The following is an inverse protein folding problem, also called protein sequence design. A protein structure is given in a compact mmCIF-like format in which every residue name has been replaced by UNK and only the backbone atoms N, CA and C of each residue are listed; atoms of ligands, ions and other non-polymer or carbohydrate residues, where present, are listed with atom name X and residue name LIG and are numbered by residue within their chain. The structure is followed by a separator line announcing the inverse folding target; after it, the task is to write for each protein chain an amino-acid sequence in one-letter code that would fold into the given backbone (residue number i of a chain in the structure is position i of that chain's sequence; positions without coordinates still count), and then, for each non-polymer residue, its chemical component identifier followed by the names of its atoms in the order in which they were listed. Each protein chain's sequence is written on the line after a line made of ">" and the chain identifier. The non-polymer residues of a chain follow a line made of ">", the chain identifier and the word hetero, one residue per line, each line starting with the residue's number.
data_IF_405197935969
#
_entry.id   IF_405197935969
#
_cell.length_a   1.000
_cell.length_b   1.000
_cell.length_c   1.000
_cell.angle_alpha   90.00
_cell.angle_beta   90.00
_cell.angle_gamma   90.00
#
_symmetry.space_group_name_H-M   'P 1'
#
loop_
_entity.id
_entity.type
_entity.pdbx_description
1 polymer ?
#
# COMPACT_ATOMS: atom_id res chain seq x y z
N UNK A 1 -14.26 14.89 55.23
CA UNK A 1 -15.20 13.69 55.32
C UNK A 1 -14.47 12.17 55.18
N UNK A 2 -13.17 11.95 56.09
CA UNK A 2 -13.79 11.16 57.85
C UNK A 2 -14.44 9.82 56.94
N UNK A 3 -14.19 8.66 56.60
CA UNK A 3 -14.37 7.66 57.24
C UNK A 3 -13.60 6.68 57.16
N UNK A 4 -13.09 6.65 58.53
CA UNK A 4 -12.47 5.81 59.56
C UNK A 4 -13.22 4.33 59.21
N UNK A 5 -12.32 3.01 59.15
CA UNK A 5 -13.07 1.64 59.29
C UNK A 5 -11.70 1.07 59.81
N UNK A 6 -11.41 1.69 60.93
CA UNK A 6 -10.89 0.41 62.11
C UNK A 6 -12.22 -0.39 62.46
N UNK A 7 -11.78 -1.57 62.89
CA UNK A 7 -12.50 -2.66 63.93
C UNK A 7 -13.79 -2.94 62.61
N UNK A 8 -13.48 -4.17 62.44
CA UNK A 8 -12.59 -5.51 62.85
C UNK A 8 -12.08 -6.35 61.71
N UNK A 9 -11.31 -6.41 61.63
CA UNK A 9 -10.26 -7.36 60.40
C UNK A 9 -10.56 -9.22 60.87
N UNK A 10 -11.76 -9.56 60.60
CA UNK A 10 -11.31 -11.21 61.04
C UNK A 10 -9.82 -11.77 60.61
N UNK A 11 -8.75 -11.54 61.26
CA UNK A 11 -7.58 -12.53 60.88
C UNK A 11 -7.92 -13.68 61.34
N UNK A 12 -7.64 -14.61 59.86
CA UNK A 12 -8.11 -15.86 59.97
C UNK A 12 -6.98 -16.66 60.55
N UNK A 13 -6.76 -17.70 61.29
CA UNK A 13 -5.70 -18.17 62.57
C UNK A 13 -4.97 -18.82 61.43
N UNK A 14 -3.45 -18.80 61.55
CA UNK A 14 -3.13 -19.29 60.17
C UNK A 14 -2.81 -21.49 60.96
N UNK A 15 -3.48 -21.72 62.01
CA UNK A 15 -3.96 -22.87 61.53
C UNK A 15 -5.29 -23.35 61.27
N UNK A 16 -6.29 -22.71 61.17
CA UNK A 16 -7.22 -22.53 60.19
C UNK A 16 -6.89 -23.05 58.99
N UNK A 17 -5.95 -21.98 58.30
CA UNK A 17 -5.26 -21.56 57.00
C UNK A 17 -4.60 -23.10 56.31
N UNK A 18 -3.67 -23.69 57.57
CA UNK A 18 -3.01 -25.00 57.61
C UNK A 18 -3.88 -26.13 57.48
N UNK A 19 -5.16 -26.36 58.35
CA UNK A 19 -6.12 -26.94 58.12
C UNK A 19 -7.13 -27.37 56.97
N UNK A 20 -7.41 -25.96 56.09
CA UNK A 20 -7.75 -26.05 55.01
C UNK A 20 -6.61 -26.50 53.63
N UNK A 21 -5.20 -26.13 54.07
CA UNK A 21 -4.86 -26.16 52.47
C UNK A 21 -3.67 -27.95 53.15
N UNK A 22 -4.13 -28.72 54.31
CA UNK A 22 -3.85 -29.89 54.33
C UNK A 22 -5.73 -30.81 54.14
N UNK A 23 -6.71 -30.45 53.97
CA UNK A 23 -7.57 -30.95 53.82
C UNK A 23 -8.45 -30.95 54.75
N UNK A 24 -8.22 -30.95 56.33
CA UNK A 24 -9.29 -30.84 57.14
C UNK A 24 -9.73 -30.16 57.65
N UNK A 25 -10.74 -29.39 56.92
CA UNK A 25 -11.88 -28.65 57.14
C UNK A 25 -13.12 -28.68 56.39
N UNK A 26 -14.42 -29.17 57.15
CA UNK A 26 -15.23 -29.49 57.02
C UNK A 26 -15.85 -28.47 55.71
N UNK A 27 -16.50 -28.79 54.55
CA UNK A 27 -16.94 -28.48 53.78
C UNK A 27 -17.21 -27.00 53.67
N UNK A 28 -18.16 -27.03 54.63
CA UNK A 28 -19.01 -25.43 55.31
C UNK A 28 -18.44 -24.46 55.34
N UNK A 29 -17.06 -24.59 56.20
CA UNK A 29 -16.31 -23.90 56.45
C UNK A 29 -15.39 -23.42 55.89
N UNK A 30 -14.96 -24.36 54.89
CA UNK A 30 -14.02 -24.59 53.47
C UNK A 30 -14.42 -23.20 52.86
N UNK A 31 -15.76 -23.16 52.61
CA UNK A 31 -16.78 -22.79 51.49
C UNK A 31 -16.44 -20.99 52.10
N UNK A 32 -16.87 -20.91 53.51
CA UNK A 32 -16.57 -19.68 53.75
C UNK A 32 -15.14 -18.87 54.13
N UNK A 33 -14.18 -19.55 53.85
CA UNK A 33 -12.53 -19.33 53.83
C UNK A 33 -12.88 -18.68 52.34
N UNK A 34 -13.26 -20.15 51.48
CA UNK A 34 -12.76 -19.62 49.94
C UNK A 34 -13.61 -18.09 49.19
N UNK A 35 -14.61 -17.69 50.19
CA UNK A 35 -15.17 -16.24 49.75
C UNK A 35 -14.33 -15.06 50.60
N UNK A 36 -13.89 -15.79 51.60
CA UNK A 36 -13.06 -14.72 52.11
C UNK A 36 -11.68 -14.38 51.40
N UNK A 37 -11.16 -15.45 50.79
CA UNK A 37 -9.81 -15.42 50.33
C UNK A 37 -10.24 -14.48 48.65
N UNK A 38 -11.12 -14.32 48.42
CA UNK A 38 -11.56 -14.30 46.88
C UNK A 38 -11.67 -12.75 47.08
N UNK A 39 -12.53 -12.14 48.11
CA UNK A 39 -12.98 -10.82 48.50
C UNK A 39 -11.43 -9.90 49.49
N UNK A 40 -10.51 -10.49 50.10
CA UNK A 40 -9.65 -10.15 50.94
C UNK A 40 -8.14 -10.10 50.24
N UNK A 41 -7.39 -9.18 49.32
CA UNK A 41 -5.85 -9.34 49.11
C UNK A 41 -5.30 -9.58 50.20
N UNK A 42 -5.57 -9.46 51.31
CA UNK A 42 -4.31 -9.41 52.34
C UNK A 42 -4.27 -10.95 53.31
N UNK A 43 -5.87 -11.47 52.91
CA UNK A 43 -5.96 -12.62 53.45
C UNK A 43 -5.29 -13.88 52.63
N UNK A 44 -5.54 -13.52 51.29
CA UNK A 44 -5.38 -14.19 50.35
C UNK A 44 -2.92 -14.42 50.53
N UNK A 45 -2.93 -12.90 50.64
CA UNK A 45 -1.02 -13.10 51.06
C UNK A 45 -0.73 -14.08 52.01
N UNK A 46 -1.73 -13.83 52.82
CA UNK A 46 -1.66 -14.71 54.18
C UNK A 46 -1.45 -16.38 53.81
N UNK A 47 -2.28 -16.86 53.29
CA UNK A 47 -2.57 -18.13 52.60
C UNK A 47 -1.66 -18.61 51.61
N UNK A 48 -1.24 -17.96 50.89
CA UNK A 48 0.38 -17.56 49.70
C UNK A 48 1.56 -17.90 50.67
N UNK A 49 1.90 -17.23 51.94
CA UNK A 49 2.75 -17.36 52.89
C UNK A 49 2.97 -18.23 53.01
N UNK A 50 1.61 -18.88 53.98
CA UNK A 50 1.42 -20.76 54.80
C UNK A 50 1.71 -21.44 53.94
N UNK A 51 1.53 -21.53 52.72
CA UNK A 51 0.98 -22.51 51.66
C UNK A 51 2.69 -22.58 51.23
N UNK A 52 3.47 -21.29 51.34
CA UNK A 52 5.16 -21.51 51.04
C UNK A 52 5.51 -22.26 52.12
N UNK A 53 5.64 -21.51 53.38
CA UNK A 53 6.25 -22.27 54.89
C UNK A 53 5.89 -23.82 54.73
N UNK A 54 4.66 -24.48 54.70
CA UNK A 54 4.24 -25.94 54.06
C UNK A 54 4.81 -26.63 53.29
N UNK A 55 5.19 -25.85 52.14
CA UNK A 55 6.28 -26.43 51.22
C UNK A 55 7.63 -26.64 51.58
N UNK A 56 8.34 -25.43 52.46
CA UNK A 56 9.78 -25.85 52.41
C UNK A 56 9.68 -26.90 53.86
N UNK A 57 8.55 -26.74 54.74
CA UNK A 57 8.79 -27.87 55.67
C UNK A 57 8.73 -29.50 55.10
N UNK A 58 7.65 -29.38 53.81
CA UNK A 58 7.98 -31.01 53.76
C UNK A 58 8.72 -30.98 52.99
N UNK A 59 9.80 -30.23 52.15
CA UNK A 59 11.15 -30.54 51.31
C UNK A 59 12.05 -30.74 52.38
N UNK A 60 11.97 -30.35 53.44
CA UNK A 60 12.98 -30.14 54.38
C UNK A 60 12.89 -31.22 55.58
N UNK A 61 11.79 -32.31 55.05
CA UNK A 61 11.50 -33.29 56.29
C UNK A 61 10.75 -32.89 57.43
N UNK A 62 10.62 -31.94 57.69
CA UNK A 62 10.58 -31.01 59.18
C UNK A 62 8.79 -31.62 59.73
N UNK A 63 8.16 -32.05 58.39
CA UNK A 63 6.88 -31.73 58.74
C UNK A 63 5.99 -33.39 59.75
N UNK A 64 5.29 -33.19 60.53
CA UNK A 64 4.99 -34.58 61.35
C UNK A 64 4.30 -35.68 60.19
N UNK A 65 4.41 -36.86 60.90
CA UNK A 65 4.29 -38.48 59.59
C UNK A 65 2.68 -38.16 59.64
N UNK A 66 1.81 -37.49 60.43
CA UNK A 66 0.36 -37.21 60.33
C UNK A 66 -0.21 -35.80 59.10
N UNK A 67 0.66 -35.15 59.27
CA UNK A 67 0.67 -33.62 58.64
C UNK A 67 1.11 -33.99 56.87
N UNK A 68 2.61 -35.28 56.31
CA UNK A 68 3.08 -35.34 55.62
C UNK A 68 1.66 -35.67 55.13
N UNK A 69 1.42 -36.71 55.64
CA UNK A 69 0.73 -37.93 54.97
C UNK A 69 -1.21 -36.92 54.02
N UNK A 70 -1.43 -36.20 55.19
CA UNK A 70 -2.13 -34.85 54.51
C UNK A 70 -2.07 -34.32 53.40
N UNK A 71 -0.86 -33.75 53.47
CA UNK A 71 0.33 -33.08 52.49
C UNK A 71 0.23 -33.62 51.07
N UNK A 72 0.35 -35.33 51.15
CA UNK A 72 0.50 -35.77 49.86
C UNK A 72 -0.99 -36.32 49.38
N UNK A 73 -1.66 -36.19 50.57
CA UNK A 73 -3.20 -36.98 49.89
C UNK A 73 -3.61 -35.96 49.11
N UNK A 74 -3.96 -34.31 49.58
CA UNK A 74 -4.75 -33.59 49.62
C UNK A 74 -3.93 -32.10 48.77
N UNK A 75 -2.61 -32.22 49.26
CA UNK A 75 -1.51 -30.97 48.78
C UNK A 75 -1.18 -31.17 47.41
N UNK A 76 -0.65 -32.55 47.46
CA UNK A 76 -0.35 -32.78 46.10
C UNK A 76 -1.29 -33.48 45.17
N UNK A 77 -2.85 -32.79 45.57
CA UNK A 77 -3.57 -33.58 44.68
C UNK A 77 -3.52 -32.91 43.19
N UNK A 78 -2.96 -31.47 43.50
CA UNK A 78 -2.97 -30.06 42.35
C UNK A 78 -2.14 -30.14 41.67
N UNK A 79 -1.90 -30.74 39.77
CA UNK A 79 -0.82 -30.06 39.58
C UNK A 79 -0.23 -29.21 39.43
N UNK A 80 -0.71 -27.91 39.53
CA UNK A 80 0.08 -26.68 40.25
C UNK A 80 0.75 -26.30 41.27
N UNK A 81 0.11 -27.20 42.84
CA UNK A 81 0.98 -27.33 43.72
C UNK A 81 2.14 -28.19 43.87
N UNK A 82 2.09 -29.19 43.07
CA UNK A 82 3.66 -30.54 42.90
C UNK A 82 4.79 -29.75 41.84
N UNK A 83 4.22 -28.75 40.83
CA UNK A 83 4.73 -28.03 40.26
C UNK A 83 6.13 -27.11 41.40
N UNK A 84 5.46 -26.34 42.32
CA UNK A 84 5.92 -24.92 43.23
C UNK A 84 6.66 -26.51 44.26
N UNK A 85 6.23 -27.36 44.73
CA UNK A 85 7.33 -28.18 45.39
C UNK A 85 8.24 -28.73 44.71
N UNK A 86 8.09 -28.81 43.22
CA UNK A 86 9.65 -29.81 42.51
C UNK A 86 10.64 -28.38 42.46
N UNK A 87 9.91 -27.24 42.01
CA UNK A 87 10.81 -25.99 42.26
C UNK A 87 11.55 -25.88 43.40
N UNK A 88 10.68 -26.26 45.03
CA UNK A 88 11.32 -26.05 46.04
C UNK A 88 12.51 -27.21 46.41
N UNK A 89 12.14 -28.11 45.58
CA UNK A 89 12.70 -29.10 45.84
C UNK A 89 14.59 -28.94 44.81
N UNK A 90 13.84 -28.57 43.89
CA UNK A 90 15.80 -27.86 43.21
C UNK A 90 15.72 -26.70 43.62
N UNK A 91 15.57 -25.50 43.94
CA UNK A 91 16.28 -24.90 44.88
C UNK A 91 17.32 -25.37 46.04
N UNK A 92 16.71 -26.27 46.84
CA UNK A 92 17.37 -26.82 47.86
C UNK A 92 18.51 -27.85 47.53
N UNK A 93 18.61 -27.95 46.08
CA UNK A 93 19.99 -28.71 45.48
C UNK A 93 21.01 -27.71 45.59
N UNK A 94 20.43 -26.36 44.88
CA UNK A 94 21.76 -25.77 44.51
C UNK A 94 22.01 -24.74 45.42
N UNK A 95 21.52 -24.60 46.56
CA UNK A 95 21.72 -23.50 47.67
C UNK A 95 22.28 -24.43 48.72
N UNK A 96 24.23 -24.01 49.34
CA UNK A 96 25.19 -24.24 50.63
C UNK A 96 24.10 -23.89 51.78
N UNK A 97 24.49 -25.06 52.77
CA UNK A 97 23.81 -24.81 54.01
C UNK A 97 24.33 -23.71 55.23
N UNK A 98 23.41 -22.64 55.51
CA UNK A 98 23.99 -22.67 56.80
C UNK A 98 22.77 -23.52 57.92
N UNK A 99 23.63 -24.21 58.37
CA UNK A 99 23.12 -24.34 60.12
C UNK A 99 22.62 -22.79 60.99
N UNK A 100 21.33 -23.20 60.78
CA UNK A 100 20.89 -21.73 61.90
C UNK A 100 19.98 -22.78 62.74
N UNK A 101 19.53 -22.57 63.88
CA UNK A 101 18.39 -23.26 64.80
C UNK A 101 17.56 -22.59 64.45
N UNK A 102 16.25 -22.97 63.69
CA UNK A 102 15.06 -22.50 63.85
C UNK A 102 13.86 -23.57 64.29
N UNK A 103 13.26 -22.82 65.05
CA UNK A 103 12.37 -23.92 65.54
C UNK A 103 10.98 -23.79 64.74
N UNK A 104 10.29 -24.54 64.49
CA UNK A 104 9.33 -25.38 63.84
C UNK A 104 8.31 -24.55 63.78
N UNK A 105 7.58 -23.37 63.70
CA UNK A 105 6.21 -22.51 63.23
C UNK A 105 5.09 -23.68 63.89
N UNK A 106 5.13 -24.64 64.08
CA UNK A 106 4.21 -25.59 64.36
C UNK A 106 4.49 -26.09 65.77
N UNK A 107 5.75 -25.58 66.60
CA UNK A 107 5.97 -26.07 67.90
C UNK A 107 5.93 -24.85 68.97
N UNK A 108 5.65 -23.49 68.80
CA UNK A 108 5.10 -22.74 69.67
C UNK A 108 3.94 -22.30 70.47
N UNK A 109 3.46 -23.64 70.60
CA UNK A 109 3.11 -23.52 72.18
C UNK A 109 3.68 -22.96 73.65
N UNK A 110 4.10 -21.87 73.79
CA UNK A 110 5.09 -21.57 75.34
C UNK A 110 6.07 -21.27 75.32
N UNK A 111 6.86 -19.90 74.67
CA UNK A 111 8.25 -19.68 75.90
C UNK A 111 8.52 -18.35 75.25
N UNK A 112 8.54 -17.32 76.00
CA UNK A 112 9.29 -16.17 76.21
C UNK A 112 10.78 -15.81 76.26
N UNK A 113 11.70 -15.35 75.25
CA UNK A 113 13.09 -15.27 75.09
C UNK A 113 13.61 -13.72 74.68
N UNK A 114 14.63 -13.38 74.79
CA UNK A 114 15.30 -12.26 74.27
C UNK A 114 16.13 -12.22 73.50
N UNK A 115 16.78 -13.43 72.74
CA UNK A 115 17.41 -13.19 71.98
C UNK A 115 16.90 -12.81 70.35
N UNK A 116 15.51 -12.71 70.22
CA UNK A 116 15.00 -12.24 69.03
C UNK A 116 15.24 -10.34 68.41
N UNK A 117 16.03 -9.95 69.17
CA UNK A 117 16.68 -8.49 68.42
C UNK A 117 17.50 -8.51 68.07
N UNK A 118 18.24 -9.51 67.02
CA UNK A 118 19.23 -9.61 66.15
C UNK A 118 19.03 -10.64 65.19
N UNK A 119 17.50 -11.12 65.06
CA UNK A 119 16.92 -11.79 63.34
C UNK A 119 16.34 -10.90 62.70
N UNK A 120 15.92 -9.96 63.33
CA UNK A 120 15.55 -8.37 62.59
C UNK A 120 15.56 -7.46 61.44
N UNK A 121 17.39 -7.25 62.06
CA UNK A 121 18.23 -6.75 61.46
C UNK A 121 18.79 -7.33 60.38
N UNK A 122 18.99 -8.66 60.09
CA UNK A 122 19.45 -9.37 59.19
C UNK A 122 18.31 -9.58 57.67
N UNK A 123 16.70 -9.48 58.14
CA UNK A 123 15.65 -9.67 57.53
C UNK A 123 15.04 -8.11 56.71
N UNK A 124 15.79 -7.15 57.71
CA UNK A 124 15.53 -5.90 57.44
C UNK A 124 17.25 -6.11 55.87
N UNK A 125 17.95 -6.23 56.26
CA UNK A 125 19.17 -6.12 55.15
C UNK A 125 18.83 -7.12 53.90
N UNK A 126 18.11 -8.03 53.93
CA UNK A 126 17.51 -9.22 53.10
C UNK A 126 16.78 -8.24 52.45
N UNK A 127 15.57 -7.89 52.90
CA UNK A 127 14.21 -7.06 51.95
C UNK A 127 15.16 -6.04 51.38
N UNK A 128 15.99 -5.22 52.01
CA UNK A 128 16.44 -4.02 51.41
C UNK A 128 17.56 -4.26 50.33
N UNK A 129 18.07 -5.79 50.37
CA UNK A 129 19.03 -6.41 49.80
C UNK A 129 17.97 -6.79 48.59
N UNK A 130 16.95 -7.61 48.65
CA UNK A 130 16.21 -7.96 47.50
C UNK A 130 15.31 -7.04 46.96
N UNK A 131 14.84 -5.89 47.82
CA UNK A 131 14.21 -5.10 47.37
C UNK A 131 14.57 -4.14 46.32
N UNK A 132 16.44 -3.97 46.91
CA UNK A 132 17.07 -3.25 45.80
C UNK A 132 17.36 -3.72 44.38
N UNK A 133 17.52 -5.19 44.41
CA UNK A 133 17.90 -5.88 43.24
C UNK A 133 16.39 -5.99 42.50
N UNK A 134 15.52 -5.96 42.89
CA UNK A 134 14.15 -6.39 42.20
C UNK A 134 13.52 -4.81 41.45
N UNK A 135 14.28 -3.98 42.72
CA UNK A 135 14.01 -2.53 41.55
C UNK A 135 15.07 -2.08 40.50
N UNK A 136 16.62 -2.47 40.62
CA UNK A 136 17.21 -2.29 39.65
C UNK A 136 16.93 -2.91 38.56
N UNK A 137 15.75 -4.46 38.34
CA UNK A 137 16.03 -5.43 37.47
C UNK A 137 14.15 -4.31 36.86
N UNK A 138 13.56 -3.91 37.81
CA UNK A 138 12.35 -3.25 37.55
C UNK A 138 12.53 -2.24 36.23
N UNK A 139 13.74 -1.78 36.52
CA UNK A 139 14.22 -0.13 35.81
C UNK A 139 15.29 -0.85 34.76
N UNK A 140 15.52 -1.57 35.04
CA UNK A 140 16.60 -2.34 33.60
C UNK A 140 15.28 -2.61 32.23
N UNK A 141 14.24 -3.23 32.49
CA UNK A 141 13.25 -3.51 32.26
C UNK A 141 12.49 -2.63 31.39
N UNK A 142 12.02 -1.71 32.05
CA UNK A 142 11.69 0.06 31.58
C UNK A 142 12.46 0.45 30.88
N UNK A 143 13.57 0.47 30.70
CA UNK A 143 14.36 0.40 29.76
C UNK A 143 14.44 0.01 28.30
N UNK A 144 14.54 -1.33 28.71
CA UNK A 144 14.00 -2.05 27.42
C UNK A 144 12.86 -1.97 26.40
N UNK A 145 11.91 -1.58 27.56
CA UNK A 145 10.74 -1.27 26.73
C UNK A 145 10.47 -0.03 26.24
N UNK A 146 11.10 0.83 26.54
CA UNK A 146 11.94 2.34 26.16
C UNK A 146 12.54 2.46 24.99
N UNK A 147 13.22 1.08 24.71
CA UNK A 147 13.91 0.97 23.44
C UNK A 147 13.47 0.63 21.75
N UNK A 148 12.28 -0.62 22.45
CA UNK A 148 11.59 -0.94 21.88
C UNK A 148 10.52 -0.42 21.30
N UNK A 149 10.04 0.57 21.76
CA UNK A 149 9.10 1.76 21.62
C UNK A 149 9.94 2.89 20.60
N UNK A 150 11.00 2.73 20.81
CA UNK A 150 11.59 3.85 20.17
C UNK A 150 11.68 3.22 18.95
N UNK A 151 12.25 2.11 18.81
CA UNK A 151 12.82 1.46 17.18
C UNK A 151 11.35 0.98 16.71
N UNK A 152 10.35 0.54 17.49
CA UNK A 152 8.89 0.80 16.74
C UNK A 152 8.39 2.40 15.84
N UNK A 153 9.23 3.16 16.58
CA UNK A 153 8.34 4.65 16.09
C UNK A 153 9.02 5.13 15.12
N UNK A 154 10.09 4.59 15.12
CA UNK A 154 11.25 4.39 14.21
C UNK A 154 11.13 4.15 12.83
N UNK A 155 11.23 2.88 12.64
CA UNK A 155 10.45 2.03 11.93
C UNK A 155 9.03 2.29 11.49
N UNK A 156 8.19 2.89 12.14
CA UNK A 156 6.66 2.99 11.48
C UNK A 156 7.15 4.94 10.59
N UNK A 157 8.22 5.46 11.44
CA UNK A 157 8.26 7.05 10.67
C UNK A 157 8.77 6.42 9.78
N UNK A 158 10.05 5.33 9.01
CA UNK A 158 10.42 4.83 7.85
C UNK A 158 9.29 4.56 6.90
N UNK A 159 8.72 3.64 7.55
CA UNK A 159 7.38 2.81 6.84
C UNK A 159 6.28 4.39 6.18
N UNK A 160 5.99 5.52 7.05
CA UNK A 160 5.23 6.20 6.50
C UNK A 160 5.79 7.02 5.67
N UNK A 161 7.14 7.23 5.69
CA UNK A 161 7.95 8.19 4.95
C UNK A 161 7.92 7.54 3.15
N UNK A 162 7.99 6.54 3.73
CA UNK A 162 8.20 5.06 2.50
C UNK A 162 7.20 5.25 1.67
N UNK A 163 5.85 5.45 2.31
CA UNK A 163 4.44 5.15 1.73
C UNK A 163 4.21 6.58 1.24
N UNK A 164 4.40 7.54 2.45
CA UNK A 164 3.94 8.93 1.45
C UNK A 164 4.55 9.43 0.12
N UNK A 165 5.94 9.00 0.18
CA UNK A 165 6.98 8.99 -1.16
C UNK A 165 6.29 8.21 -2.15
N UNK A 166 6.19 7.23 -2.54
CA UNK A 166 5.18 6.05 -3.22
C UNK A 166 3.88 6.97 -3.51
N UNK A 167 3.11 7.42 -3.09
CA UNK A 167 1.80 8.18 -3.28
C UNK A 167 1.48 9.38 -3.75
N UNK A 168 3.22 9.96 -3.89
CA UNK A 168 3.66 11.50 -4.42
C UNK A 168 4.06 10.91 -5.62
N UNK A 169 4.87 9.50 -6.10
CA UNK A 169 5.70 9.39 -7.33
C UNK A 169 3.88 8.46 -7.76
N UNK A 170 3.56 7.82 -7.87
CA UNK A 170 2.09 7.27 -8.15
C UNK A 170 1.39 8.62 -8.37
N UNK A 171 1.15 9.83 -7.60
CA UNK A 171 0.23 10.99 -8.23
C UNK A 171 0.90 11.72 -9.36
N UNK A 172 2.11 11.85 -9.53
CA UNK A 172 3.15 12.28 -10.47
C UNK A 172 2.79 11.76 -11.79
N UNK A 173 3.29 10.28 -11.74
CA UNK A 173 2.79 9.26 -13.14
C UNK A 173 1.70 9.50 -13.53
N UNK A 174 0.74 9.76 -12.64
CA UNK A 174 -1.08 9.59 -12.83
C UNK A 174 -0.98 10.98 -13.83
N UNK A 175 -0.46 11.81 -13.22
CA UNK A 175 -0.86 13.69 -13.93
C UNK A 175 0.18 13.52 -15.33
N UNK A 176 1.30 12.77 -15.49
CA UNK A 176 1.67 13.01 -17.18
C UNK A 176 1.01 12.07 -17.60
N UNK A 177 -0.04 10.77 -17.25
CA UNK A 177 -0.29 9.94 -18.25
C UNK A 177 -1.79 10.46 -18.34
N UNK A 178 -2.55 11.38 -17.33
CA UNK A 178 -3.73 12.14 -18.05
C UNK A 178 -2.84 13.14 -18.94
N UNK A 179 -1.85 14.19 -19.23
CA UNK A 179 -1.20 15.04 -19.82
C UNK A 179 -1.29 14.74 -21.20
N UNK A 180 -0.44 13.55 -21.09
CA UNK A 180 -0.31 12.59 -22.52
C UNK A 180 -1.57 11.94 -23.45
N UNK A 181 -2.52 11.44 -22.52
CA UNK A 181 -3.50 11.53 -22.98
C UNK A 181 -4.66 12.44 -23.58
N UNK A 182 -4.52 13.51 -22.90
CA UNK A 182 -5.05 14.76 -23.84
C UNK A 182 -4.45 15.71 -24.67
N UNK A 183 -2.95 15.00 -24.78
CA UNK A 183 -2.50 15.65 -26.22
C UNK A 183 -2.59 14.39 -27.24
N UNK A 184 -2.67 13.63 -26.70
CA UNK A 184 -3.26 12.20 -27.81
C UNK A 184 -4.60 12.26 -28.35
N UNK A 185 -5.32 12.97 -27.32
CA UNK A 185 -6.71 13.29 -27.78
C UNK A 185 -6.87 14.39 -28.64
N UNK A 186 -5.74 15.43 -28.95
CA UNK A 186 -5.81 16.80 -29.13
C UNK A 186 -5.07 16.93 -30.76
N UNK A 187 -4.41 15.59 -30.74
CA UNK A 187 -4.03 15.02 -32.07
C UNK A 187 -4.86 14.33 -32.55
N UNK A 188 -5.27 13.61 -32.32
CA UNK A 188 -6.52 12.42 -33.00
C UNK A 188 -7.34 13.26 -33.15
N UNK A 189 -7.94 14.91 -32.47
CA UNK A 189 -9.27 15.44 -33.24
C UNK A 189 -8.36 16.50 -34.09
N UNK A 190 -7.20 16.81 -33.69
CA UNK A 190 -6.66 17.65 -35.23
C UNK A 190 -6.39 17.37 -36.79
N UNK A 191 -5.96 15.48 -36.18
CA UNK A 191 -6.21 15.00 -37.07
C UNK A 191 -7.52 14.53 -38.22
N UNK A 192 -8.71 14.23 -37.29
CA UNK A 192 -9.64 13.83 -38.13
C UNK A 192 -10.22 15.15 -39.17
N UNK A 193 -9.84 16.73 -38.65
CA UNK A 193 -10.41 17.40 -39.06
C UNK A 193 -9.12 18.33 -40.12
N UNK A 194 -8.22 17.32 -40.73
CA UNK A 194 -7.15 17.61 -41.77
C UNK A 194 -7.77 16.96 -42.68
N UNK A 195 -8.08 17.15 -44.20
CA UNK A 195 -8.68 16.72 -45.12
C UNK A 195 -7.48 15.83 -45.50
N UNK A 196 -8.13 14.57 -45.92
CA UNK A 196 -7.37 13.78 -46.74
C UNK A 196 -7.00 14.20 -48.07
N UNK A 197 -5.80 15.33 -48.60
CA UNK A 197 -5.48 16.13 -49.59
C UNK A 197 -4.53 14.72 -50.67
N UNK A 198 -5.00 14.24 -51.74
CA UNK A 198 -4.02 13.89 -52.44
C UNK A 198 -3.50 14.60 -53.53
N UNK A 199 -2.11 14.68 -53.95
CA UNK A 199 -1.28 15.25 -55.01
C UNK A 199 -1.02 14.53 -55.96
N UNK A 200 -1.28 14.88 -57.30
CA UNK A 200 -0.70 14.09 -58.06
C UNK A 200 -0.10 15.40 -59.60
N UNK A 201 0.64 14.94 -59.81
CA UNK A 201 1.49 15.71 -60.92
C UNK A 201 1.11 15.09 -62.70
N UNK A 202 0.79 16.23 -63.18
CA UNK A 202 0.19 16.24 -64.42
C UNK A 202 0.75 16.10 -65.94
N UNK A 203 1.87 16.16 -66.83
CA UNK A 203 2.25 16.29 -67.52
C UNK A 203 1.62 16.63 -69.03
N UNK A 204 1.96 17.71 -69.58
CA UNK A 204 1.07 18.34 -71.06
C UNK A 204 1.36 16.86 -71.68
N UNK A 205 0.56 16.76 -72.98
CA UNK A 205 0.72 15.96 -74.28
C UNK A 205 0.62 14.81 -74.05
N UNK A 206 0.46 14.38 -72.80
CA UNK A 206 0.41 12.55 -73.15
C UNK A 206 -0.94 12.67 -74.04
N UNK A 207 -1.36 12.17 -74.78
CA UNK A 207 -1.98 11.01 -75.61
C UNK A 207 -1.46 10.29 -76.61
N UNK A 208 -1.37 8.79 -76.61
CA UNK A 208 -1.29 7.86 -77.86
C UNK A 208 -0.01 6.80 -77.33
N UNK A 209 -0.50 5.57 -77.25
CA UNK A 209 -0.17 4.14 -77.33
C UNK A 209 1.22 3.66 -75.99
N UNK A 210 0.75 4.22 -74.59
CA UNK A 210 1.04 3.64 -73.72
C UNK A 210 -0.28 3.44 -72.92
N UNK A 211 0.07 1.89 -71.97
CA UNK A 211 -0.99 1.75 -71.19
C UNK A 211 -0.91 2.41 -70.12
N UNK A 212 -2.30 3.09 -70.12
CA UNK A 212 -2.89 4.12 -68.63
C UNK A 212 -2.30 5.03 -68.23
N UNK A 213 -1.49 5.84 -68.50
CA UNK A 213 -0.51 6.61 -68.08
C UNK A 213 -0.33 7.50 -66.67
N UNK A 214 -1.80 7.92 -66.56
CA UNK A 214 -2.25 8.72 -65.77
C UNK A 214 -3.66 8.36 -65.05
N UNK A 215 -3.55 6.79 -64.36
CA UNK A 215 -4.66 6.51 -63.72
C UNK A 215 -4.11 7.03 -62.17
N UNK A 216 -4.99 7.66 -61.14
CA UNK A 216 -5.36 8.54 -60.27
C UNK A 216 -6.54 6.91 -59.22
N UNK A 217 -5.92 6.77 -58.28
CA UNK A 217 -6.20 5.65 -57.27
C UNK A 217 -6.44 6.60 -56.77
N UNK A 218 -7.89 6.84 -56.18
CA UNK A 218 -8.79 7.49 -54.99
C UNK A 218 -8.93 6.63 -53.78
N UNK A 219 -8.13 6.78 -52.89
CA UNK A 219 -8.13 5.78 -51.28
C UNK A 219 -9.84 6.10 -50.73
N UNK A 220 -10.84 5.29 -49.77
CA UNK A 220 -11.58 5.46 -49.90
C UNK A 220 -11.43 6.72 -48.29
N UNK A 221 -12.18 7.81 -48.23
CA UNK A 221 -11.72 8.95 -47.39
C UNK A 221 -11.23 10.56 -48.02
N UNK A 222 -10.55 9.95 -49.32
CA UNK A 222 -10.16 11.29 -49.57
C UNK A 222 -11.21 12.26 -49.86
N UNK A 223 -10.91 14.04 -49.48
CA UNK A 223 -11.58 14.54 -49.79
C UNK A 223 -11.26 15.66 -50.43
N UNK A 224 -10.32 16.12 -50.86
CA UNK A 224 -9.59 16.83 -52.07
C UNK A 224 -8.65 16.26 -53.20
N UNK A 225 -8.42 16.17 -54.10
CA UNK A 225 -7.85 16.16 -54.91
C UNK A 225 -6.77 17.52 -55.69
N UNK A 226 -5.94 17.09 -55.40
CA UNK A 226 -5.21 18.44 -56.04
C UNK A 226 -3.80 18.06 -57.10
N UNK A 227 -3.91 18.76 -58.24
CA UNK A 227 -2.98 18.74 -59.51
C UNK A 227 -2.23 19.15 -60.06
N UNK A 228 -0.93 19.31 -59.85
CA UNK A 228 -0.06 19.91 -60.10
C UNK A 228 0.09 20.02 -61.87
N UNK A 229 0.05 20.65 -62.64
CA UNK A 229 -0.15 20.65 -63.85
C UNK A 229 1.38 21.42 -64.29
N UNK A 230 2.42 20.62 -64.92
CA UNK A 230 3.76 20.91 -65.34
C UNK A 230 3.19 21.74 -66.58
N UNK A 231 4.23 23.00 -66.69
CA UNK A 231 3.69 24.12 -68.07
C UNK A 231 4.76 23.45 -68.66
N UNK A 232 4.69 23.50 -69.87
CA UNK A 232 5.94 23.31 -70.96
C UNK A 232 6.57 24.56 -71.67
N UNK A 233 5.42 25.76 -71.74
CA UNK A 233 5.75 27.39 -71.99
C UNK A 233 5.73 27.95 -70.87
N UNK A 234 6.67 28.60 -70.59
CA UNK A 234 6.42 29.54 -69.28
C UNK A 234 5.80 31.00 -70.05
N UNK A 235 4.87 30.95 -70.46
CA UNK A 235 4.33 32.44 -71.07
C UNK A 235 4.57 33.62 -69.81
N UNK A 236 4.53 34.80 -70.45
CA UNK A 236 4.30 35.90 -69.31
C UNK A 236 2.56 36.09 -69.33
N UNK A 237 2.02 35.02 -68.41
CA UNK A 237 0.84 34.91 -68.07
C UNK A 237 0.12 35.26 -66.89
N UNK A 238 -0.70 36.86 -66.97
CA UNK A 238 -1.27 37.16 -65.83
C UNK A 238 -2.09 36.02 -64.68
N UNK A 239 -2.46 34.73 -65.53
CA UNK A 239 -3.50 34.09 -64.60
C UNK A 239 -3.68 32.80 -65.82
N UNK A 240 -4.32 32.01 -65.52
CA UNK A 240 -4.67 30.77 -66.05
C UNK A 240 -6.00 30.32 -65.57
N UNK A 241 -6.23 29.76 -66.65
CA UNK A 241 -8.43 29.25 -66.18
C UNK A 241 -7.97 27.78 -66.96
N UNK A 242 -8.25 26.98 -66.35
CA UNK A 242 -8.84 25.54 -66.31
C UNK A 242 -10.05 24.36 -67.05
N UNK A 243 -10.21 24.49 -67.95
CA UNK A 243 -11.76 23.65 -68.33
C UNK A 243 -11.85 22.42 -67.97
N UNK A 244 -12.79 22.13 -67.24
CA UNK A 244 -12.31 19.91 -67.02
C UNK A 244 -13.65 19.35 -67.61
N UNK A 245 -13.14 18.61 -68.67
CA UNK A 245 -14.22 17.96 -69.01
C UNK A 245 -14.40 16.42 -68.47
N UNK A 246 -15.95 15.87 -68.77
CA UNK A 246 -16.01 14.74 -68.23
C UNK A 246 -15.92 13.43 -69.24
N UNK A 247 -15.98 12.20 -68.79
CA UNK A 247 -15.56 10.96 -69.91
C UNK A 247 -16.79 10.91 -71.16
N UNK A 248 -18.24 11.70 -70.62
CA UNK A 248 -18.99 11.59 -71.36
C UNK A 248 -19.20 13.13 -72.55
N UNK A 249 -18.15 13.72 -72.65
CA UNK A 249 -17.50 14.73 -72.86
C UNK A 249 -18.62 16.27 -72.43
N UNK A 250 -19.37 15.94 -71.43
CA UNK A 250 -19.60 16.96 -70.63
C UNK A 250 -18.85 17.71 -70.29
N UNK A 251 -18.94 19.12 -70.45
CA UNK A 251 -18.20 20.15 -69.45
C UNK A 251 -18.94 20.36 -68.04
N UNK A 252 -18.32 19.24 -67.17
CA UNK A 252 -18.59 19.13 -66.11
C UNK A 252 -18.50 20.34 -64.96
N UNK A 253 -17.28 21.45 -65.31
CA UNK A 253 -17.05 22.77 -64.85
C UNK A 253 -16.51 23.69 -65.53
N UNK A 254 -17.28 25.03 -65.56
CA UNK A 254 -16.71 26.62 -65.58
C UNK A 254 -17.06 27.35 -65.14
N UNK A 255 -16.41 27.57 -64.26
CA UNK A 255 -16.34 29.17 -63.45
C UNK A 255 -14.71 29.45 -63.07
N UNK A 256 -14.54 30.31 -62.42
CA UNK A 256 -13.81 31.50 -61.34
C UNK A 256 -13.17 30.36 -60.63
N UNK A 257 -11.86 29.78 -61.20
CA UNK A 257 -11.05 29.34 -60.35
C UNK A 257 -10.06 30.32 -59.97
N UNK A 258 -10.03 31.03 -59.23
CA UNK A 258 -9.11 31.95 -58.34
C UNK A 258 -7.83 31.84 -58.97
N UNK A 259 -7.25 32.63 -59.19
CA UNK A 259 -6.09 33.14 -59.88
C UNK A 259 -4.87 31.70 -59.45
N UNK A 260 -4.57 30.98 -60.44
CA UNK A 260 -4.01 30.26 -59.53
C UNK A 260 -2.32 30.41 -59.89
N UNK A 261 -1.45 31.02 -58.26
CA UNK A 261 -0.57 31.50 -58.04
C UNK A 261 0.62 30.66 -59.00
N UNK A 262 1.26 31.03 -59.58
CA UNK A 262 2.21 30.09 -60.33
C UNK A 262 2.96 29.81 -58.69
N UNK A 263 3.57 28.56 -58.95
CA UNK A 263 3.97 27.90 -57.96
C UNK A 263 5.60 28.61 -57.62
N UNK A 264 6.53 28.46 -56.16
CA UNK A 264 7.40 29.31 -56.59
C UNK A 264 8.19 29.54 -57.10
N UNK A 265 8.46 28.22 -58.61
CA UNK A 265 9.10 28.57 -59.44
C UNK A 265 8.81 28.96 -61.25
N UNK A 266 7.57 29.27 -61.67
CA UNK A 266 6.48 29.29 -62.46
C UNK A 266 6.14 28.27 -63.30
N UNK A 267 6.91 26.89 -62.62
CA UNK A 267 6.61 25.93 -63.54
C UNK A 267 5.83 24.87 -63.46
N UNK A 268 4.80 25.54 -62.60
CA UNK A 268 3.67 24.74 -62.30
C UNK A 268 2.48 25.48 -61.99
N UNK A 269 1.29 24.89 -62.09
CA UNK A 269 0.01 25.45 -61.64
C UNK A 269 -0.58 24.56 -60.87
N UNK A 270 -1.05 24.50 -60.19
CA UNK A 270 -1.97 23.98 -58.90
C UNK A 270 -3.54 24.03 -58.54
N UNK A 271 -3.83 23.10 -59.07
CA UNK A 271 -5.58 23.11 -58.89
C UNK A 271 -6.06 22.26 -58.06
N UNK A 272 -7.01 22.50 -57.28
CA UNK A 272 -7.53 21.69 -56.11
C UNK A 272 -8.97 21.60 -56.16
N UNK A 273 -9.42 20.58 -56.57
CA UNK A 273 -10.86 19.96 -56.41
C UNK A 273 -11.21 19.34 -55.62
N UNK A 274 -12.64 19.62 -54.98
CA UNK A 274 -13.39 18.35 -54.62
C UNK A 274 -13.66 17.15 -55.06
N UNK A 275 -13.28 15.80 -54.42
CA UNK A 275 -13.15 14.66 -55.46
C UNK A 275 -15.03 13.88 -55.52
N UNK A 276 -15.47 14.85 -54.85
CA UNK A 276 -16.97 14.67 -55.06
C UNK A 276 -17.26 14.95 -56.57
N UNK A 277 -17.07 15.70 -57.25
CA UNK A 277 -16.89 15.95 -58.56
C UNK A 277 -16.44 15.27 -59.83
N UNK A 278 -15.56 13.91 -59.23
CA UNK A 278 -15.37 12.85 -60.54
C UNK A 278 -15.83 11.74 -59.98
N UNK A 279 -16.63 11.02 -61.18
CA UNK A 279 -16.65 9.46 -61.17
C UNK A 279 -15.35 8.68 -61.59
N UNK A 280 -15.65 7.51 -61.53
CA UNK A 280 -14.82 6.46 -62.46
C UNK A 280 -14.99 6.91 -63.74
N UNK A 281 -13.70 6.80 -64.52
CA UNK A 281 -13.87 7.81 -65.49
C UNK A 281 -12.02 8.15 -66.42
N UNK A 282 -12.31 8.51 -67.71
CA UNK A 282 -11.16 9.61 -68.75
C UNK A 282 -11.53 10.80 -68.21
N UNK A 283 -10.67 11.31 -67.80
CA UNK A 283 -10.85 12.82 -68.11
C UNK A 283 -10.01 14.11 -68.76
N UNK A 284 -10.68 14.94 -69.41
CA UNK A 284 -9.47 16.17 -70.35
C UNK A 284 -9.62 17.67 -69.08
N UNK A 285 -8.26 17.91 -68.84
CA UNK A 285 -8.25 19.09 -68.42
C UNK A 285 -7.58 20.07 -69.60
N UNK A 286 -8.39 20.93 -69.63
CA UNK A 286 -7.42 22.12 -70.69
C UNK A 286 -7.30 23.15 -69.99
N UNK A 287 -5.80 23.56 -70.18
CA UNK A 287 -5.71 24.68 -69.26
C UNK A 287 -4.97 26.16 -70.57
N UNK A 288 -6.08 27.15 -70.16
CA UNK A 288 -5.41 28.38 -70.94
C UNK A 288 -5.18 29.22 -70.21
N UNK A 289 -3.97 30.38 -70.40
CA UNK A 289 -3.28 31.10 -69.77
C UNK A 289 -3.85 32.57 -70.56
N UNK A 290 -4.12 33.39 -69.52
CA UNK A 290 -4.48 34.56 -69.49
C UNK A 290 -3.33 35.68 -69.79
N UNK A 291 -3.34 36.11 -71.23
CA UNK A 291 -2.11 37.33 -72.05
C UNK A 291 -2.31 38.41 -71.13
N UNK A 292 -0.98 38.93 -71.31
CA UNK A 292 -1.56 40.50 -70.91
C UNK A 292 -2.52 41.93 -71.68
N UNK A 293 -3.54 41.39 -72.60
CA UNK A 293 -4.42 41.95 -73.38
C UNK A 293 -5.94 41.05 -73.13
N UNK A 294 -6.02 39.92 -71.91
CA UNK A 294 -7.19 39.43 -71.41
C UNK A 294 -7.71 38.23 -72.52
N UNK A 295 -6.88 37.98 -73.64
CA UNK A 295 -7.09 36.69 -74.33
C UNK A 295 -6.72 35.71 -73.67
N UNK A 296 -7.65 34.51 -73.97
CA UNK A 296 -7.03 32.81 -73.66
C UNK A 296 -6.66 32.11 -74.72
N UNK A 297 -5.32 32.03 -74.81
CA UNK A 297 -4.50 30.84 -75.17
C UNK A 297 -4.36 29.63 -74.49
N UNK A 298 -4.46 28.74 -75.32
CA UNK A 298 -4.09 27.24 -75.10
C UNK A 298 -2.74 27.02 -74.51
N UNK A 299 -2.46 26.83 -73.39
CA UNK A 299 -1.29 26.56 -72.58
C UNK A 299 -0.75 24.69 -72.86
N UNK A 300 -1.66 24.07 -72.71
CA UNK A 300 -1.87 22.45 -72.84
C UNK A 300 -3.02 21.71 -72.45
N UNK A 301 -3.16 20.32 -73.02
CA UNK A 301 -4.19 19.93 -72.51
C UNK A 301 -3.55 18.70 -71.77
N UNK A 302 -4.46 18.07 -70.86
CA UNK A 302 -4.07 17.19 -69.86
C UNK A 302 -5.13 15.83 -69.67
N UNK A 303 -4.56 14.90 -69.47
CA UNK A 303 -5.70 13.57 -69.42
C UNK A 303 -5.29 13.03 -68.33
N UNK A 304 -6.00 12.68 -67.75
CA UNK A 304 -5.71 11.40 -66.51
C UNK A 304 -7.20 10.29 -66.49
N UNK A 305 -6.96 9.70 -65.59
CA UNK A 305 -8.26 8.47 -65.36
C UNK A 305 -8.32 8.36 -63.85
N UNK A 306 -9.58 8.51 -63.66
CA UNK A 306 -9.58 8.33 -62.27
C UNK A 306 -10.64 6.61 -61.45
N UNK A 307 -10.46 6.41 -60.46
CA UNK A 307 -10.30 4.75 -60.42
C UNK A 307 -10.27 5.29 -58.87
N UNK A 308 -11.74 4.91 -58.04
CA UNK A 308 -12.08 5.15 -56.97
C UNK A 308 -12.10 3.70 -56.19
N UNK A 309 -11.44 3.53 -54.94
CA UNK A 309 -12.04 2.11 -54.62
C UNK A 309 -12.47 1.86 -53.82
#
# INVERSE_FOLDING_TARGET
>A
MVRSKDSSREKVDDKKVIQYLLGQLPEEERSRLEEMFFSDDELFEQLLAIEDDLIDDYVRNELSRKQRKQFELYFLSSPQRRERVEFARALLQTIPRPVSPRQSLLGSLRAQSPALRFSLATLIVLVIGGGSLLVIDALRLRSRIARIEAERIELQRQISQQSAHNTDLNAQLQRERYLRQMLEQEIARLQQLQPTIISFALLPGMTRDIDDPNRITIPPGAQQLRLRLLLERIGQYNGFRAELRGPEGEQIMSPNLSRIRPGDSGKAAVLSLPISLFNNGSYKLTLKGITSSGDLDAVGDYYFTIAKQ
#
